data_IF_631956421314
#
_entry.id   IF_631956421314
#
_cell.length_a   1.000
_cell.length_b   1.000
_cell.length_c   1.000
_cell.angle_alpha   90.00
_cell.angle_beta   90.00
_cell.angle_gamma   90.00
#
_symmetry.space_group_name_H-M   'P 1'
#
loop_
_entity.id
_entity.type
_entity.pdbx_description
1 polymer ?
#
# COMPACT_ATOMS: atom_id res chain seq x y z
N UNK A 1 -24.29 0.55 -12.98
CA UNK A 1 -24.27 -0.54 -12.19
C UNK A 1 -23.33 -0.01 -11.22
N UNK A 2 -24.25 -0.19 -9.54
CA UNK A 2 -23.52 0.04 -8.28
C UNK A 2 -24.16 -0.52 -7.29
N UNK A 3 -23.07 -0.39 -6.30
CA UNK A 3 -23.29 -1.25 -5.34
C UNK A 3 -23.90 -0.20 -4.22
N UNK A 4 -24.81 -0.04 -3.11
CA UNK A 4 -25.30 0.41 -2.33
C UNK A 4 -25.24 0.28 -1.15
N UNK A 5 -24.91 0.90 0.22
CA UNK A 5 -25.25 0.39 1.19
C UNK A 5 -26.51 1.15 1.86
N UNK A 6 -27.28 0.37 1.82
CA UNK A 6 -28.97 0.70 2.37
C UNK A 6 -28.86 0.82 4.02
N UNK A 7 -29.18 1.60 4.93
CA UNK A 7 -29.39 1.70 6.24
C UNK A 7 -30.56 2.40 6.13
N UNK A 8 -31.20 1.00 7.43
CA UNK A 8 -32.79 1.69 7.91
C UNK A 8 -33.14 1.63 9.38
N UNK A 9 -34.44 2.15 10.03
CA UNK A 9 -34.28 1.27 11.10
C UNK A 9 -34.95 0.34 11.25
N UNK A 10 -35.10 -0.32 12.21
CA UNK A 10 -35.50 -2.21 12.27
C UNK A 10 -36.65 -1.35 13.40
N UNK A 11 -37.73 -2.14 13.43
CA UNK A 11 -38.94 -2.02 14.31
C UNK A 11 -38.54 -1.41 16.00
N UNK A 12 -37.15 -2.08 16.47
CA UNK A 12 -36.94 -1.41 17.48
C UNK A 12 -36.12 -0.41 17.48
N UNK A 13 -35.74 0.43 16.64
CA UNK A 13 -34.84 1.41 16.72
C UNK A 13 -33.06 1.29 16.47
N UNK A 14 -32.98 -0.27 16.01
CA UNK A 14 -31.82 -0.35 15.91
C UNK A 14 -31.67 0.08 13.81
N UNK A 15 -30.25 0.45 13.99
CA UNK A 15 -29.57 0.46 12.90
C UNK A 15 -29.23 -0.83 11.72
N UNK A 16 -30.10 -1.23 10.69
CA UNK A 16 -29.60 -2.02 9.91
C UNK A 16 -28.89 -1.49 8.80
N UNK A 17 -28.29 -2.31 8.31
CA UNK A 17 -27.45 -1.96 6.83
C UNK A 17 -27.40 -3.17 5.95
N UNK A 18 -27.30 -3.04 4.70
CA UNK A 18 -27.05 -4.17 3.98
C UNK A 18 -26.81 -3.48 2.49
N UNK A 19 -26.13 -4.30 1.72
CA UNK A 19 -25.28 -4.14 0.45
C UNK A 19 -26.58 -4.38 -0.51
N UNK A 20 -26.78 -3.49 -1.57
CA UNK A 20 -27.87 -3.96 -2.29
C UNK A 20 -27.50 -3.56 -3.79
N UNK A 21 -27.69 -4.35 -4.68
CA UNK A 21 -27.06 -4.08 -6.21
C UNK A 21 -28.08 -3.50 -6.64
N UNK A 22 -27.82 -2.24 -7.46
CA UNK A 22 -28.31 -2.03 -8.90
C UNK A 22 -28.15 -1.58 -9.91
N UNK A 23 -28.70 -2.15 -11.11
CA UNK A 23 -28.32 -2.15 -12.39
C UNK A 23 -28.14 -1.17 -13.08
N UNK A 24 -28.91 0.00 -12.72
CA UNK A 24 -28.64 1.70 -12.82
C UNK A 24 -27.70 2.25 -12.00
N UNK A 25 -27.19 3.40 -12.17
CA UNK A 25 -26.50 4.34 -11.13
C UNK A 25 -27.47 4.72 -10.14
N UNK A 26 -28.43 4.72 -10.65
CA UNK A 26 -30.15 5.32 -9.51
C UNK A 26 -30.17 4.46 -8.62
N UNK A 27 -31.00 4.61 -7.55
CA UNK A 27 -31.24 3.69 -6.11
C UNK A 27 -32.96 4.27 -6.30
N UNK A 28 -33.64 3.13 -6.03
CA UNK A 28 -35.18 3.69 -5.89
C UNK A 28 -35.73 2.53 -4.96
N UNK A 29 -36.23 2.85 -3.86
CA UNK A 29 -37.03 2.34 -2.96
C UNK A 29 -38.09 2.88 -2.48
N UNK A 30 -39.31 1.56 -2.36
CA UNK A 30 -40.12 2.47 -1.70
C UNK A 30 -40.22 2.81 0.12
N UNK A 31 -40.55 3.77 0.90
CA UNK A 31 -40.22 4.31 2.00
C UNK A 31 -40.62 3.78 2.93
N UNK A 32 -42.53 3.32 2.71
CA UNK A 32 -43.65 2.12 3.40
C UNK A 32 -42.42 1.66 4.23
N UNK A 33 -43.34 1.23 5.53
CA UNK A 33 -42.32 0.53 6.27
C UNK A 33 -40.89 -0.13 6.66
N UNK A 34 -39.86 1.10 6.07
CA UNK A 34 -38.93 1.37 6.22
C UNK A 34 -38.14 1.75 7.70
N UNK A 35 -39.59 2.64 8.49
CA UNK A 35 -39.06 3.40 9.56
C UNK A 35 -38.67 4.82 9.07
N UNK A 36 -38.53 5.50 10.66
CA UNK A 36 -38.40 7.31 10.16
C UNK A 36 -37.58 8.19 9.38
N UNK A 37 -36.07 6.90 9.57
CA UNK A 37 -34.42 7.13 9.07
C UNK A 37 -34.21 6.17 7.74
N UNK A 38 -33.88 6.75 6.44
CA UNK A 38 -33.52 5.88 5.46
C UNK A 38 -31.83 6.27 5.13
N UNK A 39 -30.82 5.74 4.87
CA UNK A 39 -30.11 6.30 4.62
C UNK A 39 -29.03 5.15 3.20
N UNK A 40 -28.54 6.00 2.43
CA UNK A 40 -28.66 5.74 0.96
C UNK A 40 -27.30 5.95 0.52
N UNK A 41 -26.48 5.42 0.55
CA UNK A 41 -24.93 5.95 0.14
C UNK A 41 -24.18 5.13 -1.17
N UNK A 42 -23.53 5.27 -2.29
CA UNK A 42 -22.32 4.75 -2.73
C UNK A 42 -21.63 3.82 -1.93
N UNK A 43 -22.00 2.47 -2.37
CA UNK A 43 -21.16 1.72 -1.37
C UNK A 43 -19.59 1.01 -2.53
N UNK A 44 -18.11 1.33 -1.73
CA UNK A 44 -16.88 0.65 -2.08
C UNK A 44 -16.30 -0.19 -1.08
N UNK A 45 -16.14 -1.28 -1.75
CA UNK A 45 -15.13 -2.08 -0.93
C UNK A 45 -13.60 -1.88 -0.46
N UNK A 46 -13.74 -1.16 0.51
CA UNK A 46 -12.18 -0.94 0.62
C UNK A 46 -10.88 -2.05 0.96
N UNK A 47 -9.88 -2.27 0.07
CA UNK A 47 -8.80 -2.98 0.22
C UNK A 47 -7.61 -2.23 0.36
N UNK A 48 -6.97 -3.16 1.39
CA UNK A 48 -5.55 -2.46 1.72
C UNK A 48 -4.60 -3.52 1.10
N UNK A 49 -3.72 -3.30 0.25
CA UNK A 49 -2.75 -3.84 0.30
C UNK A 49 -1.42 -3.60 -0.50
N UNK A 50 -0.43 -4.05 -0.40
CA UNK A 50 0.99 -3.30 -0.87
C UNK A 50 1.29 -3.18 -1.96
N UNK A 51 1.03 -4.67 -2.82
CA UNK A 51 1.69 -4.97 -3.92
C UNK A 51 0.80 -5.37 -4.95
N UNK A 52 0.15 -6.26 -4.81
CA UNK A 52 -1.20 -7.07 -5.46
C UNK A 52 -2.32 -5.57 -5.64
N UNK A 53 -2.77 -6.11 -6.90
CA UNK A 53 -3.73 -5.25 -6.93
C UNK A 53 -5.12 -6.12 -6.59
N UNK A 54 -6.15 -5.33 -6.39
CA UNK A 54 -7.24 -6.57 -5.69
C UNK A 54 -7.94 -7.14 -7.29
N UNK A 55 -8.43 -8.10 -7.21
CA UNK A 55 -8.69 -9.12 -7.73
C UNK A 55 -10.02 -10.19 -7.53
N UNK A 56 -11.52 -10.16 -8.47
CA UNK A 56 -12.22 -11.08 -7.92
C UNK A 56 -12.27 -12.40 -8.69
N UNK A 57 -12.10 -13.27 -7.40
CA UNK A 57 -12.26 -14.95 -7.51
C UNK A 57 -14.10 -15.47 -7.28
N UNK A 58 -14.41 -15.92 -8.17
CA UNK A 58 -15.95 -16.83 -8.17
C UNK A 58 -15.66 -18.20 -7.65
N UNK A 59 -16.40 -18.76 -6.29
CA UNK A 59 -16.00 -20.21 -6.19
C UNK A 59 -16.91 -20.90 -6.72
N UNK A 60 -17.01 -22.32 -7.02
CA UNK A 60 -18.15 -23.57 -7.67
C UNK A 60 -19.61 -23.18 -6.76
N UNK A 61 -19.26 -22.65 -5.81
CA UNK A 61 -20.80 -22.43 -5.63
C UNK A 61 -21.34 -21.14 -5.54
N UNK A 62 -20.90 -19.99 -6.30
CA UNK A 62 -21.34 -19.02 -6.72
C UNK A 62 -21.21 -17.44 -6.24
N UNK A 63 -20.47 -18.27 -4.93
CA UNK A 63 -19.84 -17.25 -3.83
C UNK A 63 -18.67 -15.91 -4.61
N UNK A 64 -18.27 -15.07 -4.61
CA UNK A 64 -17.32 -13.73 -4.94
C UNK A 64 -16.60 -13.46 -3.46
N UNK A 65 -15.61 -13.52 -4.02
CA UNK A 65 -14.18 -13.13 -3.03
C UNK A 65 -13.61 -12.01 -3.27
N UNK A 66 -12.73 -11.26 -2.93
CA UNK A 66 -12.10 -10.36 -3.16
C UNK A 66 -10.68 -10.96 -2.82
N UNK A 67 -10.14 -11.10 -3.99
CA UNK A 67 -8.31 -11.55 -3.58
C UNK A 67 -7.44 -10.11 -3.35
N UNK A 68 -6.81 -9.99 -2.74
CA UNK A 68 -6.20 -11.21 -1.91
C UNK A 68 -6.47 -11.41 -0.29
N UNK A 69 -7.41 -10.29 0.16
CA UNK A 69 -8.04 -10.84 1.27
C UNK A 69 -8.86 -12.05 1.46
N UNK A 70 -9.15 -12.27 0.61
CA UNK A 70 -10.38 -13.86 0.83
C UNK A 70 -12.02 -13.23 1.32
N UNK A 71 -11.87 -11.93 1.39
CA UNK A 71 -13.18 -11.59 1.78
C UNK A 71 -14.78 -12.13 1.22
N UNK A 72 -15.23 -12.37 1.40
CA UNK A 72 -16.79 -12.72 0.79
C UNK A 72 -17.49 -11.72 0.46
N UNK A 73 -18.10 -11.06 -1.00
CA UNK A 73 -18.26 -10.08 -1.32
C UNK A 73 -20.08 -10.60 -1.39
N UNK A 74 -20.68 -9.63 -2.43
CA UNK A 74 -21.64 -9.47 -3.13
C UNK A 74 -21.32 -10.14 -4.73
N UNK A 75 -22.26 -10.66 -5.36
CA UNK A 75 -21.73 -11.94 -5.99
C UNK A 75 -21.66 -11.12 -7.19
N UNK A 76 -22.41 -10.10 -7.55
CA UNK A 76 -22.72 -9.15 -8.54
C UNK A 76 -21.74 -7.52 -8.38
N UNK A 77 -20.70 -7.67 -7.37
CA UNK A 77 -19.40 -7.08 -7.49
C UNK A 77 -18.81 -6.98 -9.00
N UNK A 78 -18.18 -5.17 -9.05
CA UNK A 78 -17.40 -5.26 -9.86
C UNK A 78 -16.27 -4.52 -9.67
N UNK A 79 -15.35 -4.57 -10.49
CA UNK A 79 -13.61 -4.14 -9.69
C UNK A 79 -13.70 -2.49 -9.52
N UNK A 80 -14.70 -1.82 -10.44
CA UNK A 80 -15.26 -0.77 -10.38
C UNK A 80 -15.47 -0.20 -8.50
N UNK A 81 -16.03 -1.33 -8.54
CA UNK A 81 -16.88 -0.95 -6.61
C UNK A 81 -15.55 -1.45 -5.66
N UNK A 82 -14.26 -1.32 -5.89
CA UNK A 82 -13.23 -1.72 -5.09
C UNK A 82 -12.43 -0.46 -5.39
N UNK A 83 -12.01 0.09 -3.84
CA UNK A 83 -11.10 1.36 -3.68
C UNK A 83 -9.86 0.41 -2.99
N UNK A 84 -8.47 0.28 -3.94
CA UNK A 84 -7.49 -0.15 -3.57
C UNK A 84 -6.30 0.74 -2.46
N UNK A 85 -6.63 0.70 -1.56
CA UNK A 85 -5.70 1.43 -0.44
C UNK A 85 -4.14 1.19 -0.34
N UNK A 86 -3.43 1.53 -0.95
CA UNK A 86 -1.54 1.71 -0.83
C UNK A 86 -1.54 1.89 0.28
N UNK A 87 -0.77 1.41 1.53
CA UNK A 87 -0.39 1.74 2.10
C UNK A 87 0.92 2.72 1.89
N UNK A 88 0.89 3.84 2.58
CA UNK A 88 2.42 5.26 2.29
C UNK A 88 3.40 4.24 2.63
N UNK A 89 4.53 4.38 1.90
CA UNK A 89 5.40 3.84 2.02
C UNK A 89 6.16 5.41 2.92
N UNK A 90 6.87 4.66 3.86
CA UNK A 90 8.20 5.73 4.81
C UNK A 90 8.56 6.35 4.12
N UNK A 91 9.27 7.49 4.25
CA UNK A 91 9.75 8.09 3.03
C UNK A 91 11.41 7.97 3.68
N UNK A 92 12.19 7.38 2.75
CA UNK A 92 13.67 6.87 3.42
C UNK A 92 14.45 7.66 3.35
N UNK A 93 15.01 8.19 4.29
CA UNK A 93 15.75 9.48 4.50
C UNK A 93 17.09 9.21 3.19
N UNK A 94 17.43 10.71 3.17
CA UNK A 94 18.17 10.47 2.05
C UNK A 94 19.64 10.31 2.68
N UNK A 95 20.59 9.51 1.70
CA UNK A 95 21.77 8.82 1.81
C UNK A 95 22.99 9.72 2.64
N UNK A 96 24.08 10.15 3.05
CA UNK A 96 24.67 10.88 2.96
C UNK A 96 25.74 10.60 2.21
N UNK A 97 26.35 10.96 1.31
CA UNK A 97 27.15 11.22 -0.22
C UNK A 97 28.12 11.20 0.03
N UNK A 98 29.55 11.24 -0.11
CA UNK A 98 30.56 11.54 -0.01
C UNK A 98 31.47 11.38 -1.25
N UNK A 99 32.13 11.97 -2.11
CA UNK A 99 33.02 11.91 -3.26
C UNK A 99 34.52 12.09 -3.02
N UNK A 100 35.01 10.96 -3.27
CA UNK A 100 36.36 10.65 -3.19
C UNK A 100 37.21 10.70 -4.63
N UNK A 101 38.24 11.08 -4.63
CA UNK A 101 39.13 11.44 -6.29
C UNK A 101 40.07 10.17 -5.72
N UNK A 102 40.62 9.23 -6.48
CA UNK A 102 41.70 8.48 -6.48
C UNK A 102 43.21 8.96 -6.75
N UNK A 103 43.53 8.66 -5.77
CA UNK A 103 45.01 8.75 -5.61
C UNK A 103 45.79 8.43 -7.00
N UNK A 104 45.67 8.11 -7.42
CA UNK A 104 46.19 7.20 -8.88
C UNK A 104 46.05 8.02 -10.03
N UNK A 105 44.55 8.15 -10.16
CA UNK A 105 44.18 9.34 -11.42
C UNK A 105 43.17 10.24 -10.62
N UNK A 106 43.18 11.46 -10.75
CA UNK A 106 42.22 13.04 -10.77
C UNK A 106 40.89 12.59 -11.14
N UNK A 107 40.78 11.60 -12.76
CA UNK A 107 40.07 11.31 -13.42
C UNK A 107 38.92 10.23 -12.77
N UNK A 108 39.43 9.74 -12.22
CA UNK A 108 38.71 8.84 -11.32
C UNK A 108 38.44 8.53 -9.56
N UNK A 109 37.10 9.29 -9.73
CA UNK A 109 36.22 9.68 -8.70
C UNK A 109 35.21 8.00 -8.34
N UNK A 110 35.58 7.82 -6.75
CA UNK A 110 34.64 7.03 -5.75
C UNK A 110 33.59 7.89 -5.06
N UNK A 111 32.57 7.14 -4.89
CA UNK A 111 31.44 7.06 -4.49
C UNK A 111 30.90 6.80 -3.12
N UNK A 112 31.33 7.27 -1.44
CA UNK A 112 30.77 6.61 -1.07
C UNK A 112 29.49 7.06 -0.18
N UNK A 113 28.64 5.87 -0.14
CA UNK A 113 26.96 6.55 0.15
C UNK A 113 26.60 5.87 1.66
N UNK A 114 26.37 6.55 2.57
CA UNK A 114 25.81 5.77 4.27
C UNK A 114 24.05 5.89 4.16
N UNK A 115 23.44 5.18 4.25
CA UNK A 115 22.05 4.59 4.64
C UNK A 115 21.92 5.08 6.10
N UNK A 116 20.91 6.27 6.54
CA UNK A 116 21.13 6.24 8.01
C UNK A 116 19.14 5.23 8.32
N UNK A 117 18.53 4.86 7.60
CA UNK A 117 17.89 4.10 7.85
C UNK A 117 17.56 2.40 8.18
N UNK A 118 19.39 1.98 7.58
CA UNK A 118 19.63 0.69 7.66
C UNK A 118 20.91 0.68 8.41
N UNK A 119 21.76 1.92 8.48
CA UNK A 119 22.88 2.04 9.41
C UNK A 119 24.12 1.29 8.20
N UNK A 120 23.74 1.11 6.93
CA UNK A 120 24.46 0.28 6.13
C UNK A 120 25.74 1.43 5.37
N UNK A 121 27.08 1.18 5.38
CA UNK A 121 27.78 2.00 3.86
C UNK A 121 28.38 1.50 2.92
N UNK A 122 27.93 1.64 1.84
CA UNK A 122 28.66 1.58 0.62
C UNK A 122 29.76 2.23 -0.18
N UNK A 123 30.65 1.91 -0.66
CA UNK A 123 31.51 2.69 -1.45
C UNK A 123 31.77 1.81 -3.03
N UNK A 124 31.79 2.41 -3.84
CA UNK A 124 32.06 1.84 -5.20
C UNK A 124 33.74 1.39 -5.60
N UNK A 125 34.44 1.64 -4.51
CA UNK A 125 36.47 1.30 -5.13
C UNK A 125 36.26 0.22 -4.95
N UNK A 126 37.04 -0.30 -5.69
CA UNK A 126 37.47 -1.59 -5.81
C UNK A 126 37.99 -2.37 -4.08
N UNK A 127 38.95 -1.54 -3.49
CA UNK A 127 38.95 -1.43 -1.79
C UNK A 127 37.55 -2.47 -1.12
N UNK A 128 36.58 -2.06 -1.48
CA UNK A 128 35.73 -2.71 -0.82
C UNK A 128 35.46 -4.51 -1.14
N UNK A 129 35.82 -5.00 -2.28
CA UNK A 129 35.59 -6.00 -2.74
C UNK A 129 37.40 -6.86 -2.02
N UNK A 130 38.42 -6.15 -1.92
CA UNK A 130 39.57 -6.82 -1.61
C UNK A 130 40.02 -7.01 -0.50
N UNK A 131 39.03 -5.92 0.37
CA UNK A 131 39.17 -6.25 1.63
C UNK A 131 38.75 -7.21 2.35
N UNK A 132 39.35 -8.03 3.41
CA UNK A 132 38.21 -9.38 4.33
C UNK A 132 37.28 -8.66 4.60
N UNK A 133 37.63 -7.74 5.47
CA UNK A 133 36.23 -7.05 6.57
C UNK A 133 35.21 -6.29 5.41
N UNK A 134 35.11 -6.30 3.96
CA UNK A 134 34.60 -5.87 3.03
C UNK A 134 34.24 -4.01 3.37
N UNK A 135 35.10 -3.61 3.90
CA UNK A 135 35.58 -2.02 4.80
C UNK A 135 36.63 -1.52 4.14
N UNK A 136 36.55 -0.93 3.26
CA UNK A 136 37.64 0.00 2.40
C UNK A 136 37.30 1.63 3.35
N UNK A 137 39.30 2.00 2.96
CA UNK A 137 39.38 3.15 3.51
C UNK A 137 38.46 4.31 3.89
N UNK A 138 37.75 4.51 2.74
CA UNK A 138 36.76 5.66 2.69
C UNK A 138 35.53 5.64 3.22
N UNK A 139 34.92 4.13 3.36
CA UNK A 139 33.98 3.46 4.40
C UNK A 139 34.02 3.86 5.93
N UNK A 140 35.86 3.21 6.31
CA UNK A 140 36.15 3.56 7.60
C UNK A 140 36.38 5.23 7.85
N UNK A 141 36.90 5.68 7.02
CA UNK A 141 37.19 7.35 7.02
C UNK A 141 35.06 7.74 7.45
N UNK A 142 34.65 7.89 6.56
CA UNK A 142 33.03 8.03 7.26
C UNK A 142 32.50 7.45 7.91
N UNK A 143 32.98 6.18 8.56
CA UNK A 143 32.34 5.27 10.36
C UNK A 143 33.13 6.55 11.07
N UNK A 144 34.08 6.70 11.56
CA UNK A 144 35.09 7.61 11.93
C UNK A 144 34.11 9.15 12.27
N UNK A 145 33.95 9.87 10.79
CA UNK A 145 33.45 11.04 10.95
C UNK A 145 31.36 10.97 11.58
N UNK A 146 31.19 9.91 11.77
CA UNK A 146 29.97 9.45 12.24
C UNK A 146 29.61 8.96 13.77
N UNK A 147 31.37 8.89 13.92
CA UNK A 147 31.21 8.35 15.94
C UNK A 147 31.49 9.80 16.59
N UNK A 148 31.52 10.60 16.25
CA UNK A 148 31.55 11.74 16.59
C UNK A 148 30.10 12.60 17.09
#
# INVERSE_FOLDING_TARGET
MALFKFQNLNKYGNLRTRIVYSPTSAFSCKPKGLGSFINVQRFRYKVEHAYLSPALYTDRNGDKFILPTLKKVHPKTTLNDIELIRPKKEKRTEPIIETNVSSSSSDITYTTKYYPDSGNYYCNCPGVWRAKDRRCKHIKALELKHKK
#
